data_IF_529197523386
#
_entry.id   IF_529197523386
#
_cell.length_a   1.000
_cell.length_b   1.000
_cell.length_c   1.000
_cell.angle_alpha   90.00
_cell.angle_beta   90.00
_cell.angle_gamma   90.00
#
_symmetry.space_group_name_H-M   'P 1'
#
loop_
_entity.id
_entity.type
_entity.pdbx_description
1 polymer ?
#
# COMPACT_ATOMS: atom_id res chain seq x y z
N UNK A 1 3.12 9.89 1.48
CA UNK A 1 2.24 9.19 0.84
C UNK A 1 0.95 9.83 0.31
N UNK A 2 0.37 9.59 -0.70
CA UNK A 2 -0.09 10.22 -1.69
C UNK A 2 -1.24 10.31 -0.48
N UNK A 3 -2.35 11.08 -1.10
CA UNK A 3 -3.53 11.11 0.14
C UNK A 3 -4.62 9.76 0.19
N UNK A 4 -4.79 9.36 -1.32
CA UNK A 4 -5.34 7.79 -1.66
C UNK A 4 -4.93 6.79 -0.73
N UNK A 5 -3.35 6.72 -0.60
CA UNK A 5 -2.87 5.99 0.28
C UNK A 5 -3.33 5.90 1.69
N UNK A 6 -2.76 7.24 2.02
CA UNK A 6 -3.14 7.40 3.83
C UNK A 6 -4.29 7.33 4.27
N UNK A 7 -5.76 7.78 3.18
CA UNK A 7 -7.14 7.21 3.33
C UNK A 7 -7.08 6.22 3.41
N UNK A 8 -6.45 5.31 2.61
CA UNK A 8 -6.95 3.85 1.92
C UNK A 8 -6.26 2.98 3.78
N UNK A 9 -5.12 3.24 4.01
CA UNK A 9 -3.99 3.19 5.27
C UNK A 9 -5.20 3.04 6.44
N UNK A 10 -5.50 4.63 6.66
CA UNK A 10 -6.48 4.75 7.49
C UNK A 10 -7.72 4.19 8.02
N UNK A 11 -8.20 4.17 6.17
CA UNK A 11 -9.68 2.74 7.06
C UNK A 11 -9.46 1.33 7.29
N UNK A 12 -8.87 0.87 6.68
CA UNK A 12 -7.92 -0.09 6.58
C UNK A 12 -7.38 -0.26 8.14
N UNK A 13 -6.82 0.44 8.87
CA UNK A 13 -6.35 0.57 9.90
C UNK A 13 -6.97 0.89 11.09
N UNK A 14 -8.40 1.14 10.65
CA UNK A 14 -9.55 1.43 11.60
C UNK A 14 -9.21 2.74 12.42
N UNK A 15 -8.19 3.60 11.61
CA UNK A 15 -8.36 4.97 12.34
C UNK A 15 -9.72 5.60 11.62
N UNK A 16 -10.26 4.93 10.57
CA UNK A 16 -11.39 5.52 10.33
C UNK A 16 -12.69 4.32 10.02
N UNK A 17 -14.16 4.24 11.07
CA UNK A 17 -15.21 3.42 11.48
C UNK A 17 -15.75 3.41 10.44
N UNK A 18 -16.27 2.08 10.33
CA UNK A 18 -17.32 1.74 9.30
C UNK A 18 -18.61 2.37 9.93
N UNK A 19 -19.41 3.31 9.00
CA UNK A 19 -20.14 3.74 8.81
C UNK A 19 -20.27 5.24 9.63
N UNK A 20 -18.56 5.69 10.05
CA UNK A 20 -18.37 7.17 9.89
C UNK A 20 -18.34 7.94 8.65
N UNK A 21 -18.84 9.22 9.25
CA UNK A 21 -18.63 10.01 8.12
C UNK A 21 -17.80 10.51 7.87
N UNK A 22 -17.16 10.72 6.34
CA UNK A 22 -16.00 11.50 6.35
C UNK A 22 -15.88 13.20 6.44
N UNK A 23 -15.21 14.11 6.76
CA UNK A 23 -15.13 15.36 6.56
C UNK A 23 -15.31 15.92 5.57
N UNK A 24 -15.92 17.50 5.34
CA UNK A 24 -16.57 17.91 4.30
C UNK A 24 -14.90 18.04 3.11
N UNK A 25 -15.25 17.84 2.17
CA UNK A 25 -13.98 18.03 1.19
C UNK A 25 -12.78 19.25 1.52
N UNK A 26 -13.68 20.54 2.26
CA UNK A 26 -12.82 21.52 2.55
C UNK A 26 -12.07 21.25 4.19
N UNK A 27 -12.94 20.83 4.65
CA UNK A 27 -11.99 20.40 6.00
C UNK A 27 -10.93 19.51 5.91
N UNK A 28 -10.93 18.28 5.09
CA UNK A 28 -10.57 17.26 4.40
C UNK A 28 -8.93 18.20 3.95
N UNK A 29 -9.43 18.92 3.20
CA UNK A 29 -7.99 19.69 2.76
C UNK A 29 -7.23 20.47 3.46
N UNK A 30 -7.87 21.15 4.53
CA UNK A 30 -7.43 21.42 6.02
C UNK A 30 -6.86 20.78 6.46
N UNK A 31 -7.18 19.56 6.84
CA UNK A 31 -6.54 18.87 7.97
C UNK A 31 -4.93 18.10 7.23
N UNK A 32 -4.96 18.25 5.72
CA UNK A 32 -4.17 16.76 5.29
C UNK A 32 -3.27 17.98 4.29
N UNK A 33 -3.60 19.44 4.46
CA UNK A 33 -2.79 20.62 3.65
C UNK A 33 -2.67 20.15 2.08
N UNK A 34 -3.98 19.76 1.66
CA UNK A 34 -4.00 19.91 0.23
C UNK A 34 -4.91 20.79 -0.45
N UNK A 35 -4.80 20.37 -1.90
CA UNK A 35 -6.58 21.07 -2.30
C UNK A 35 -7.38 20.39 -2.66
N UNK A 36 -8.41 21.35 -2.34
CA UNK A 36 -10.08 20.60 -2.28
C UNK A 36 -10.40 19.59 -3.56
N UNK A 37 -9.73 20.22 -4.92
CA UNK A 37 -9.83 19.39 -5.80
C UNK A 37 -8.94 18.03 -5.79
N UNK A 38 -7.90 17.84 -5.00
CA UNK A 38 -6.58 16.54 -4.49
C UNK A 38 -7.78 15.44 -3.52
N UNK A 39 -8.64 16.19 -2.98
CA UNK A 39 -9.55 15.20 -2.00
C UNK A 39 -10.75 14.77 -2.79
N UNK A 40 -11.10 15.41 -3.30
CA UNK A 40 -12.40 15.40 -4.62
C UNK A 40 -11.92 13.94 -5.18
N UNK A 41 -10.70 13.83 -6.00
CA UNK A 41 -9.89 12.91 -6.44
C UNK A 41 -10.16 12.06 -6.40
N UNK A 42 -9.56 11.85 -4.94
CA UNK A 42 -9.20 10.76 -3.60
C UNK A 42 -10.64 10.40 -3.56
N UNK A 43 -11.53 11.24 -3.12
CA UNK A 43 -12.51 10.62 -2.41
C UNK A 43 -13.38 9.37 -3.79
N UNK A 44 -13.40 10.27 -4.76
CA UNK A 44 -13.73 9.53 -5.92
C UNK A 44 -13.35 7.68 -6.07
N UNK A 45 -11.99 7.94 -6.05
CA UNK A 45 -11.36 6.94 -6.27
C UNK A 45 -11.51 5.97 -5.03
N UNK A 46 -11.85 6.10 -4.10
CA UNK A 46 -12.13 5.39 -2.55
C UNK A 46 -13.28 5.01 -3.08
N UNK A 47 -14.43 5.74 -3.20
CA UNK A 47 -15.66 5.39 -3.83
C UNK A 47 -15.58 4.10 -5.25
N UNK A 48 -15.13 4.25 -5.88
CA UNK A 48 -14.85 3.37 -7.04
C UNK A 48 -14.29 2.14 -6.56
N UNK A 49 -13.40 2.11 -5.43
CA UNK A 49 -13.07 1.37 -5.03
C UNK A 49 -14.02 0.38 -3.58
N UNK A 50 -15.38 1.21 -3.84
CA UNK A 50 -16.20 0.33 -2.58
C UNK A 50 -15.95 0.52 -0.79
N UNK A 51 -14.97 1.78 -0.40
CA UNK A 51 -14.21 1.97 0.66
C UNK A 51 -15.32 3.06 1.35
N UNK A 52 -16.08 3.73 0.43
CA UNK A 52 -17.24 4.63 0.64
C UNK A 52 -18.09 4.98 -0.11
N UNK A 53 -19.29 5.31 0.76
CA UNK A 53 -20.69 5.39 -0.14
C UNK A 53 -20.90 6.52 0.08
N UNK A 54 -20.99 7.83 -1.17
CA UNK A 54 -21.50 8.96 -1.47
C UNK A 54 -23.11 8.78 -1.21
N UNK A 55 -23.81 10.08 -0.36
CA UNK A 55 -25.19 10.54 0.09
C UNK A 55 -25.26 11.72 -0.34
N UNK A 56 -26.05 11.50 -1.93
CA UNK A 56 -26.39 13.58 -2.26
C UNK A 56 -26.89 14.57 -1.00
N UNK A 57 -26.33 14.83 -0.71
CA UNK A 57 -26.86 16.17 0.42
C UNK A 57 -26.18 15.92 1.12
N UNK A 58 -25.49 14.91 1.98
CA UNK A 58 -25.16 14.04 3.20
C UNK A 58 -23.33 14.23 3.36
N UNK A 59 -23.28 13.57 2.58
CA UNK A 59 -21.57 13.60 2.01
C UNK A 59 -21.14 11.81 2.12
N UNK A 60 -20.22 11.66 2.49
CA UNK A 60 -19.38 10.32 1.90
C UNK A 60 -19.32 9.45 3.48
N UNK A 61 -19.68 8.24 3.37
CA UNK A 61 -19.81 7.22 4.59
C UNK A 61 -19.09 6.14 4.32
N UNK A 62 -18.31 5.68 5.34
CA UNK A 62 -16.66 4.83 5.13
C UNK A 62 -18.08 3.64 5.21
N UNK A 63 -17.89 2.49 4.33
CA UNK A 63 -18.53 1.47 4.44
C UNK A 63 -17.73 0.44 4.39
N UNK A 64 -16.63 0.38 4.27
CA UNK A 64 -15.48 -0.61 4.51
C UNK A 64 -14.99 -1.04 5.99
N UNK A 65 -14.81 -2.14 6.22
CA UNK A 65 -13.98 -2.51 7.46
C UNK A 65 -12.84 -3.68 7.12
N UNK A 66 -11.96 -3.67 7.43
CA UNK A 66 -10.94 -5.50 7.44
C UNK A 66 -11.97 -6.40 8.11
N UNK A 67 -12.62 -6.51 9.31
CA UNK A 67 -13.28 -7.48 9.23
C UNK A 67 -14.41 -7.47 8.65
N UNK A 68 -15.26 -6.76 7.71
CA UNK A 68 -16.12 -6.90 6.87
C UNK A 68 -16.29 -6.70 5.81
N UNK A 69 -14.82 -7.15 4.85
CA UNK A 69 -14.64 -7.51 3.38
C UNK A 69 -15.47 -8.28 2.60
N UNK A 70 -16.05 -9.37 3.82
CA UNK A 70 -16.91 -10.14 3.19
C UNK A 70 -18.26 -9.53 2.46
N UNK A 71 -18.47 -8.29 2.93
CA UNK A 71 -19.47 -7.40 2.82
C UNK A 71 -19.67 -6.86 1.65
N UNK A 72 -18.23 -6.37 1.01
CA UNK A 72 -18.07 -5.75 -0.23
C UNK A 72 -19.06 -6.66 -1.42
N UNK A 73 -19.71 -6.62 -2.65
CA UNK A 73 -19.62 -7.80 -3.47
C UNK A 73 -18.77 -7.98 -4.24
N UNK A 74 -18.81 -9.52 -4.24
CA UNK A 74 -17.90 -10.39 -5.35
C UNK A 74 -17.16 -9.43 -6.29
N UNK A 75 -18.01 -8.66 -7.48
CA UNK A 75 -17.28 -8.25 -8.47
C UNK A 75 -16.42 -7.29 -8.12
N UNK A 76 -16.17 -6.46 -7.26
CA UNK A 76 -15.85 -4.95 -6.25
C UNK A 76 -14.43 -5.69 -5.92
N UNK A 77 -14.56 -6.56 -5.30
CA UNK A 77 -13.44 -7.79 -4.41
C UNK A 77 -12.41 -8.29 -5.95
N UNK A 78 -13.22 -8.87 -6.53
CA UNK A 78 -12.63 -9.30 -7.79
C UNK A 78 -11.32 -8.11 -8.53
N UNK A 79 -12.28 -7.42 -8.57
CA UNK A 79 -11.35 -6.02 -9.37
C UNK A 79 -10.36 -5.46 -8.63
N UNK A 80 -10.83 -4.98 -7.55
CA UNK A 80 -9.92 -4.92 -6.07
C UNK A 80 -8.31 -5.72 -6.83
N UNK A 81 -8.49 -6.97 -6.03
CA UNK A 81 -7.47 -7.75 -6.12
C UNK A 81 -6.96 -7.93 -7.59
N UNK A 82 -7.18 -7.89 -8.66
CA UNK A 82 -6.79 -7.93 -9.77
C UNK A 82 -5.87 -6.67 -9.60
N UNK A 83 -6.47 -5.40 -9.92
CA UNK A 83 -5.90 -3.82 -9.97
C UNK A 83 -4.94 -3.83 -8.70
N UNK A 84 -4.53 -4.67 -7.47
CA UNK A 84 -3.59 -4.91 -6.82
C UNK A 84 -2.70 -5.84 -7.02
N UNK A 85 -2.53 -6.97 -7.92
CA UNK A 85 -2.08 -7.86 -9.11
C UNK A 85 -0.98 -6.77 -9.53
N UNK A 86 -1.80 -6.46 -10.64
CA UNK A 86 -1.03 -5.37 -11.68
C UNK A 86 -0.24 -4.28 -11.02
N UNK A 87 -0.75 -3.42 -10.20
CA UNK A 87 0.19 -2.80 -9.22
C UNK A 87 1.45 -3.19 -8.16
N UNK A 88 1.13 -4.30 -8.09
CA UNK A 88 2.46 -5.02 -7.94
C UNK A 88 3.79 -5.57 -8.69
N UNK A 89 2.62 -5.87 -10.04
CA UNK A 89 4.04 -6.15 -11.08
C UNK A 89 4.27 -5.00 -11.69
N UNK A 90 3.72 -3.46 -11.94
CA UNK A 90 4.04 -2.75 -12.60
C UNK A 90 5.44 -2.04 -11.47
N UNK A 91 5.39 -2.00 -9.71
CA UNK A 91 6.33 -1.55 -8.65
C UNK A 91 7.60 -2.00 -9.15
N UNK A 92 7.12 -3.77 -8.95
CA UNK A 92 8.36 -4.42 -8.99
C UNK A 92 9.35 -4.24 -10.00
N UNK A 93 8.98 -3.87 -11.58
CA UNK A 93 9.71 -3.47 -12.10
C UNK A 93 10.47 -1.94 -12.08
N UNK A 94 9.44 -1.01 -11.55
CA UNK A 94 9.73 0.35 -11.77
C UNK A 94 10.73 0.80 -10.19
N UNK A 95 10.87 0.05 -9.05
CA UNK A 95 11.44 0.10 -7.89
C UNK A 95 12.85 -0.15 -7.94
N UNK A 96 12.41 -1.57 -9.17
CA UNK A 96 14.06 -1.90 -9.49
C UNK A 96 15.07 -0.63 -9.57
N UNK A 97 14.48 -0.09 -10.78
CA UNK A 97 15.13 0.80 -11.40
C UNK A 97 15.16 2.16 -10.44
N UNK A 98 14.36 2.20 -10.00
CA UNK A 98 14.59 3.68 -8.91
C UNK A 98 15.97 3.39 -7.93
N UNK A 99 15.78 2.49 -6.99
CA UNK A 99 16.73 1.68 -6.53
C UNK A 99 18.42 1.34 -6.99
N UNK A 100 18.29 0.93 -8.09
CA UNK A 100 19.75 0.85 -9.36
C UNK A 100 19.95 2.84 -9.09
N UNK A 101 19.21 3.22 -9.24
CA UNK A 101 19.61 4.56 -10.07
C UNK A 101 20.06 5.49 -8.71
N UNK A 102 19.40 4.87 -7.54
CA UNK A 102 19.18 6.43 -6.33
C UNK A 102 19.99 6.08 -5.47
N UNK A 103 19.80 4.51 -5.34
CA UNK A 103 20.13 4.07 -3.97
C UNK A 103 21.86 4.27 -3.42
N UNK A 104 22.57 4.90 -4.68
CA UNK A 104 23.95 5.42 -4.13
C UNK A 104 23.86 6.85 -3.70
N UNK A 105 22.61 7.81 -3.94
CA UNK A 105 22.83 9.03 -3.52
C UNK A 105 22.36 9.44 -2.12
N UNK A 106 22.02 7.97 -1.80
CA UNK A 106 21.43 8.10 0.01
C UNK A 106 22.51 8.38 1.31
N UNK A 107 22.22 9.79 1.87
CA UNK A 107 22.97 9.89 2.96
C UNK A 107 22.84 9.32 4.23
N UNK A 108 23.83 9.06 5.18
CA UNK A 108 23.71 8.52 6.61
C UNK A 108 22.32 8.77 7.40
N UNK A 109 21.60 9.72 7.03
CA UNK A 109 20.21 9.95 7.62
C UNK A 109 19.26 9.48 7.23
N UNK A 110 19.60 9.76 6.02
CA UNK A 110 18.30 8.38 4.47
C UNK A 110 18.72 7.06 5.37
N UNK A 111 19.40 6.51 5.27
CA UNK A 111 20.15 5.27 5.59
C UNK A 111 19.14 4.85 6.90
N UNK A 112 19.68 5.57 8.04
CA UNK A 112 18.92 5.55 9.54
C UNK A 112 17.48 5.43 9.79
N UNK A 113 16.77 6.23 8.54
CA UNK A 113 15.57 6.23 8.75
C UNK A 113 14.73 4.88 7.89
N UNK A 114 15.40 4.79 7.25
CA UNK A 114 15.26 3.33 6.35
C UNK A 114 15.35 2.29 7.20
N UNK A 115 16.07 2.16 8.06
CA UNK A 115 16.11 0.97 8.92
C UNK A 115 15.45 1.27 10.31
N UNK A 116 14.76 2.50 10.36
CA UNK A 116 13.73 3.06 11.11
C UNK A 116 12.34 1.96 10.60
N UNK A 117 12.22 2.40 9.22
CA UNK A 117 11.18 1.58 8.72
C UNK A 117 11.05 -0.25 8.61
N UNK A 118 12.12 -0.68 8.68
CA UNK A 118 12.74 -2.01 8.26
C UNK A 118 12.23 -2.46 9.72
N UNK A 119 12.45 -1.68 11.33
CA UNK A 119 12.59 -2.27 12.61
C UNK A 119 11.58 -2.13 13.25
N UNK A 120 10.66 -1.08 12.95
CA UNK A 120 9.32 -0.91 13.34
C UNK A 120 8.31 -2.23 13.20
N UNK A 121 8.30 -2.36 14.86
CA UNK A 121 7.37 -3.24 14.83
C UNK A 121 5.58 -3.56 14.80
N UNK A 122 5.56 -2.00 14.58
CA UNK A 122 4.22 -1.89 14.19
C UNK A 122 3.75 -2.00 12.97
N UNK A 123 4.39 -2.19 11.99
CA UNK A 123 4.92 -2.79 10.88
C UNK A 123 4.02 -4.40 10.87
N UNK A 124 2.96 -4.23 10.92
CA UNK A 124 2.64 -5.71 11.45
C UNK A 124 2.35 -6.53 10.02
N UNK A 125 2.72 -6.19 8.37
CA UNK A 125 3.22 -6.87 7.26
C UNK A 125 3.78 -6.47 6.65
N UNK A 126 4.53 -7.18 5.52
CA UNK A 126 5.72 -7.39 4.45
C UNK A 126 5.07 -5.93 3.69
N UNK A 127 4.16 -6.04 3.79
CA UNK A 127 3.22 -4.83 2.81
C UNK A 127 3.88 -3.52 3.05
N UNK A 128 3.39 -3.51 4.62
CA UNK A 128 3.46 -1.95 5.39
C UNK A 128 4.94 -1.87 4.97
N UNK A 129 6.07 -2.80 5.34
CA UNK A 129 7.76 -2.55 5.01
C UNK A 129 7.75 -1.94 4.03
N UNK A 130 7.10 -2.64 2.57
CA UNK A 130 6.93 -2.64 1.50
C UNK A 130 7.17 -1.26 0.97
N UNK A 131 5.74 -0.98 0.90
CA UNK A 131 5.19 0.65 0.86
C UNK A 131 5.62 1.35 1.49
N UNK A 132 6.02 1.77 2.89
CA UNK A 132 6.50 2.88 3.67
C UNK A 132 7.96 2.86 3.19
N UNK A 133 9.18 1.96 2.51
CA UNK A 133 10.16 2.00 2.26
C UNK A 133 10.13 2.94 0.62
N UNK A 134 8.73 2.32 -0.06
CA UNK A 134 8.66 2.44 -1.91
C UNK A 134 8.46 4.31 -1.20
N UNK A 135 7.79 4.88 -0.52
CA UNK A 135 7.26 6.30 0.11
C UNK A 135 8.22 6.95 -0.11
N UNK A 136 8.88 6.43 0.99
CA UNK A 136 10.21 7.18 1.66
C UNK A 136 11.44 7.55 -0.02
N UNK A 137 11.09 6.41 -0.45
CA UNK A 137 12.19 6.50 -1.90
C UNK A 137 11.51 8.00 -2.86
N UNK A 138 10.38 7.44 -2.86
CA UNK A 138 9.55 8.37 -3.67
C UNK A 138 9.77 10.05 -3.27
N UNK A 139 9.53 10.34 -1.77
CA UNK A 139 10.20 11.19 -1.71
C UNK A 139 11.76 12.14 -1.36
N UNK A 140 12.08 11.20 -1.43
CA UNK A 140 13.76 11.73 -1.69
C UNK A 140 14.17 11.91 -2.85
N UNK A 141 13.13 11.12 -3.70
CA UNK A 141 13.63 11.02 -5.15
C UNK A 141 12.00 11.24 -6.60
N UNK A 142 11.83 12.87 -5.97
CA UNK A 142 10.56 12.90 -6.49
C UNK A 142 10.82 13.16 -8.17
N UNK A 143 10.51 11.84 -8.83
CA UNK A 143 10.01 11.63 -10.45
C UNK A 143 8.52 12.91 -10.18
N UNK A 144 8.60 13.69 -11.05
CA UNK A 144 7.02 14.42 -11.08
C UNK A 144 5.79 13.93 -11.68
N UNK A 145 6.42 13.04 -12.99
CA UNK A 145 5.90 12.17 -13.32
C UNK A 145 5.12 11.18 -12.59
N UNK A 146 5.96 10.44 -12.63
CA UNK A 146 5.63 8.93 -11.80
C UNK A 146 4.74 8.99 -10.23
N UNK A 147 5.24 10.19 -9.49
CA UNK A 147 4.49 10.47 -8.10
C UNK A 147 3.07 10.47 -8.36
N UNK A 148 2.40 10.85 -9.19
CA UNK A 148 0.86 10.82 -9.24
C UNK A 148 0.21 9.22 -9.42
N UNK A 149 1.63 8.84 -10.29
CA UNK A 149 0.75 7.21 -10.60
C UNK A 149 1.36 6.52 -9.68
N UNK A 150 2.48 6.92 -9.17
CA UNK A 150 2.88 5.56 -7.77
C UNK A 150 2.21 5.54 -6.61
N UNK A 151 1.10 6.98 -6.34
CA UNK A 151 0.33 7.10 -4.98
C UNK A 151 -1.16 5.93 -5.85
N UNK A 152 -1.27 6.01 -6.86
CA UNK A 152 -2.92 5.46 -7.29
C UNK A 152 -1.96 3.60 -7.09
N UNK A 153 -1.01 3.10 -7.64
CA UNK A 153 -0.68 2.02 -7.90
C UNK A 153 -0.83 1.42 -6.16
N UNK A 154 0.25 2.44 -5.26
CA UNK A 154 0.34 1.97 -3.84
C UNK A 154 -1.06 1.76 -3.34
N UNK A 155 -1.75 2.86 -3.77
CA UNK A 155 -3.00 3.11 -2.99
C UNK A 155 -4.03 1.53 -3.33
N UNK A 156 -3.80 0.63 -4.49
CA UNK A 156 -4.60 -0.23 -5.11
C UNK A 156 -4.00 -1.42 -4.62
N UNK A 157 -2.30 -0.81 -4.29
CA UNK A 157 -1.79 -2.34 -3.67
C UNK A 157 -2.04 -2.59 -2.11
N UNK A 158 -2.87 -1.98 -1.61
CA UNK A 158 -3.49 -1.66 0.07
C UNK A 158 -4.66 -2.01 0.01
N UNK A 159 -5.47 -2.21 -1.27
CA UNK A 159 -6.35 -3.20 -1.15
C UNK A 159 -6.59 -4.13 -1.23
N UNK A 160 -5.27 -5.16 -1.64
CA UNK A 160 -5.18 -6.35 -0.74
C UNK A 160 -4.72 -6.33 0.29
N UNK A 161 -4.43 -5.99 1.43
CA UNK A 161 -4.11 -6.03 2.72
C UNK A 161 -5.11 -6.66 4.03
N UNK A 162 -6.58 -6.65 3.46
CA UNK A 162 -7.27 -7.81 4.71
C UNK A 162 -6.85 -9.09 4.19
N UNK A 163 -6.76 -9.60 2.71
CA UNK A 163 -6.59 -10.71 2.58
C UNK A 163 -5.43 -11.02 2.69
N UNK A 164 -4.41 -10.42 2.85
CA UNK A 164 -2.97 -10.61 3.01
C UNK A 164 -3.18 -10.82 4.75
N UNK A 165 -3.40 -9.94 5.21
CA UNK A 165 -3.46 -9.61 6.52
C UNK A 165 -3.78 -11.44 7.44
N UNK A 166 -4.98 -12.00 7.12
CA UNK A 166 -5.19 -13.39 7.13
C UNK A 166 -4.56 -14.42 7.03
N UNK A 167 -3.88 -14.27 5.76
CA UNK A 167 -2.67 -15.26 5.54
C UNK A 167 -1.50 -15.31 5.90
N UNK A 168 -1.02 -13.91 6.50
CA UNK A 168 0.09 -13.94 7.06
C UNK A 168 -0.05 -14.00 9.02
N UNK A 169 -1.54 -13.91 9.28
CA UNK A 169 -1.29 -14.13 11.05
C UNK A 169 -1.39 -16.13 10.86
N UNK A 170 -1.89 -16.63 9.83
CA UNK A 170 -1.75 -18.31 9.74
C UNK A 170 -0.25 -18.59 9.52
N UNK A 171 0.28 -18.05 8.33
CA UNK A 171 1.61 -18.56 8.02
C UNK A 171 2.84 -18.25 8.90
N UNK A 172 2.70 -16.90 9.43
CA UNK A 172 3.99 -16.45 10.77
C UNK A 172 5.01 -15.55 9.98
N UNK A 173 5.74 -14.97 10.46
CA UNK A 173 6.20 -14.09 10.09
C UNK A 173 7.78 -13.70 9.63
N UNK A 174 7.90 -15.53 9.99
CA UNK A 174 9.17 -15.96 9.30
C UNK A 174 10.60 -15.96 7.95
N UNK A 175 9.90 -16.13 6.77
CA UNK A 175 10.62 -15.70 5.55
C UNK A 175 10.84 -14.13 5.49
N UNK A 176 9.94 -13.30 6.29
CA UNK A 176 9.98 -11.71 6.14
C UNK A 176 11.49 -11.46 7.28
N UNK A 177 11.22 -11.47 8.23
CA UNK A 177 12.51 -11.66 9.11
C UNK A 177 14.05 -11.83 8.21
N UNK A 178 14.50 -12.63 7.47
CA UNK A 178 15.38 -13.02 6.52
C UNK A 178 15.37 -12.20 6.00
N UNK A 179 14.78 -11.70 5.08
CA UNK A 179 14.67 -10.02 4.39
C UNK A 179 14.76 -9.10 4.75
N UNK A 180 13.84 -8.88 5.41
CA UNK A 180 14.53 -7.34 6.48
C UNK A 180 16.20 -7.50 7.03
N UNK A 181 16.33 -8.49 7.32
CA UNK A 181 17.41 -8.36 7.87
C UNK A 181 18.79 -8.42 6.94
N UNK A 182 18.49 -8.85 5.72
CA UNK A 182 19.41 -8.76 4.21
C UNK A 182 19.11 -7.32 4.32
N UNK A 183 18.28 -6.96 3.95
CA UNK A 183 18.17 -5.25 4.14
C UNK A 183 19.07 -4.41 4.57
N UNK A 184 19.09 -5.13 5.70
CA UNK A 184 19.07 -3.89 7.07
C UNK A 184 21.39 -4.03 6.56
N UNK A 185 21.17 -5.33 6.28
CA UNK A 185 22.76 -5.51 6.45
C UNK A 185 23.23 -4.65 4.74
N UNK A 186 22.11 -4.63 3.72
CA UNK A 186 22.44 -3.97 2.41
C UNK A 186 22.56 -2.74 2.69
N UNK A 187 21.85 -1.79 3.45
CA UNK A 187 21.98 -0.48 3.73
C UNK A 187 23.40 -0.26 4.67
N UNK A 188 23.57 -1.11 5.65
CA UNK A 188 24.94 -1.09 6.30
C UNK A 188 26.28 -1.12 5.54
N UNK A 189 26.33 -2.04 4.48
CA UNK A 189 27.38 -2.00 3.34
C UNK A 189 27.36 -1.18 1.98
N UNK A 190 25.99 -0.15 2.38
CA UNK A 190 25.67 0.36 1.00
C UNK A 190 25.85 -0.36 -0.37
N UNK A 191 25.22 -1.79 0.03
CA UNK A 191 25.21 -2.29 -1.37
C UNK A 191 24.08 -2.37 -2.15
N UNK A 192 24.13 -1.56 -3.16
CA UNK A 192 22.83 -1.41 -3.95
C UNK A 192 22.45 -2.59 -4.56
N UNK A 193 22.99 -3.47 -5.23
CA UNK A 193 22.45 -4.85 -5.66
C UNK A 193 21.66 -5.52 -4.68
N UNK A 194 22.38 -5.78 -3.14
CA UNK A 194 21.62 -6.63 -2.38
C UNK A 194 20.58 -5.49 -1.74
N UNK A 195 20.23 -4.69 -1.45
CA UNK A 195 18.89 -3.84 -1.66
C UNK A 195 18.14 -3.51 -2.41
N UNK A 196 18.35 -3.78 -3.56
CA UNK A 196 17.78 -3.90 -5.00
C UNK A 196 16.54 -5.24 -4.76
N UNK A 197 17.70 -6.20 -4.50
CA UNK A 197 17.33 -8.00 -4.61
C UNK A 197 16.16 -7.72 -3.43
N UNK A 198 16.35 -7.67 -2.51
CA UNK A 198 15.36 -7.31 -0.93
C UNK A 198 13.84 -6.56 -1.14
N UNK A 199 14.11 -5.43 -1.92
CA UNK A 199 13.01 -4.61 -2.49
C UNK A 199 12.02 -5.41 -3.16
N UNK A 200 13.24 -6.24 -4.04
CA UNK A 200 12.13 -7.15 -5.10
C UNK A 200 11.43 -8.68 -4.42
N UNK A 201 12.62 -8.89 -3.41
CA UNK A 201 11.73 -10.32 -2.64
C UNK A 201 11.05 -9.73 -1.87
N UNK A 202 10.85 -8.41 -1.50
CA UNK A 202 9.24 -8.20 -0.91
C UNK A 202 8.09 -8.00 -1.52
N UNK A 203 8.22 -7.13 -2.75
CA UNK A 203 7.12 -6.66 -3.56
C UNK A 203 6.49 -8.56 -4.30
N UNK A 204 7.96 -9.21 -4.47
CA UNK A 204 7.40 -10.81 -5.03
C UNK A 204 6.43 -11.59 -3.97
N UNK A 205 6.66 -11.40 -2.42
CA UNK A 205 6.20 -12.17 -1.60
C UNK A 205 4.68 -11.87 -1.37
N UNK A 206 4.58 -10.11 -2.03
CA UNK A 206 3.14 -9.69 -2.15
C UNK A 206 2.53 -10.31 -3.23
N UNK A 207 3.11 -10.41 -4.57
CA UNK A 207 2.57 -10.60 -5.55
C UNK A 207 2.06 -12.20 -5.12
N UNK A 208 3.10 -12.36 -5.30
CA UNK A 208 2.46 -14.11 -5.11
C UNK A 208 1.56 -14.59 -3.76
N UNK A 209 1.39 -13.86 -2.56
CA UNK A 209 0.17 -14.10 -1.54
C UNK A 209 -1.09 -13.49 -2.43
N UNK A 210 -0.77 -12.25 -3.56
CA UNK A 210 -2.06 -11.71 -4.17
C UNK A 210 -2.52 -12.60 -5.24
N UNK A 211 -1.32 -13.25 -6.13
CA UNK A 211 -2.17 -14.44 -7.06
C UNK A 211 -2.50 -15.87 -6.56
N UNK A 212 -2.57 -16.15 -5.16
CA UNK A 212 -2.75 -17.19 -4.39
C UNK A 212 -4.53 -16.72 -3.97
N UNK A 213 -4.92 -15.16 -3.42
CA UNK A 213 -6.14 -15.03 -3.14
C UNK A 213 -7.03 -14.92 -4.36
N UNK A 214 -6.12 -14.35 -5.28
CA UNK A 214 -7.13 -14.58 -6.35
C UNK A 214 -7.43 -15.52 -7.25
N UNK A 215 -6.80 -16.54 -6.66
CA UNK A 215 -6.95 -17.88 -8.10
C UNK A 215 -8.18 -18.49 -6.73
N UNK A 216 -7.74 -18.27 -5.39
CA UNK A 216 -9.22 -18.92 -4.51
C UNK A 216 -10.48 -18.17 -4.80
N UNK A 217 -10.66 -16.80 -4.93
CA UNK A 217 -11.74 -16.05 -4.84
C UNK A 217 -11.98 -16.58 -6.62
N UNK A 218 -11.66 -17.11 -7.82
CA UNK A 218 -11.91 -17.51 -9.22
C UNK A 218 -12.23 -18.70 -8.76
N UNK A 219 -11.66 -19.79 -8.10
CA UNK A 219 -12.34 -21.30 -7.78
C UNK A 219 -13.06 -21.53 -6.96
N UNK A 220 -13.66 -20.52 -6.43
CA UNK A 220 -15.36 -20.91 -6.16
C UNK A 220 -16.44 -20.50 -6.44
N UNK A 221 -16.19 -20.00 -8.02
CA UNK A 221 -17.25 -19.94 -8.69
C UNK A 221 -17.42 -21.34 -9.42
N UNK A 222 -16.97 -22.55 -9.32
CA UNK A 222 -16.91 -23.72 -9.85
C UNK A 222 -17.73 -24.51 -8.66
N UNK A 223 -18.21 -24.21 -7.75
CA UNK A 223 -19.09 -24.97 -6.80
C UNK A 223 -20.24 -24.31 -6.52
#
# INVERSE_FOLDING_TARGET
HTLAARMIYGIISGKYWEGEMLPSYENLALELSVSVSTVMRTVSLLRDMGLIYSMNGVGNRIVFSPPNYEKLQRPTIQKNIVMARESAEILLVVFKNVVDREFSKLTNEHIQEMKKILSDKKNCCVLDAAILLMDYLMVLYPLSSFFETFGKLSGFLLLSYPFLLDQWRKEGSGEISGTIEVMNRALDEKNTDLFSDGMSALLQSVLTQIKQTEKLLYSAECK
#
